data_IF_885785662931
#
_entry.id   IF_885785662931
#
_cell.length_a   1.000
_cell.length_b   1.000
_cell.length_c   1.000
_cell.angle_alpha   90.00
_cell.angle_beta   90.00
_cell.angle_gamma   90.00
#
_symmetry.space_group_name_H-M   'P 1'
#
loop_
_entity.id
_entity.type
_entity.pdbx_description
1 polymer ?
#
# COMPACT_ATOMS: atom_id res chain seq x y z
N UNK A 1 -16.33 -36.08 26.89
CA UNK A 1 -14.90 -35.21 26.44
C UNK A 1 -15.08 -34.33 25.04
N UNK A 2 -14.87 -32.80 26.04
CA UNK A 2 -15.13 -31.93 25.27
C UNK A 2 -13.93 -31.59 24.15
N UNK A 3 -13.77 -31.90 23.15
CA UNK A 3 -12.79 -30.71 22.42
C UNK A 3 -13.15 -29.10 22.94
N UNK A 4 -12.08 -28.92 23.73
CA UNK A 4 -12.04 -26.97 23.36
C UNK A 4 -11.31 -26.64 21.98
N UNK A 5 -12.16 -26.00 21.38
CA UNK A 5 -12.01 -24.78 20.16
C UNK A 5 -10.84 -24.27 20.97
N UNK A 6 -9.42 -24.41 20.58
CA UNK A 6 -8.78 -23.47 21.02
C UNK A 6 -8.85 -22.03 19.99
N UNK A 7 -9.36 -21.30 20.64
CA UNK A 7 -9.87 -19.67 19.89
C UNK A 7 -8.42 -19.00 19.59
N UNK A 8 -8.36 -19.01 18.24
CA UNK A 8 -6.83 -18.41 17.81
C UNK A 8 -7.44 -17.42 17.48
N UNK A 9 -7.08 -16.06 18.50
CA UNK A 9 -7.43 -15.11 18.51
C UNK A 9 -6.30 -14.47 16.85
N UNK A 10 -7.39 -13.66 15.48
CA UNK A 10 -6.98 -13.82 14.31
C UNK A 10 -5.98 -12.56 14.68
N UNK A 11 -4.70 -12.45 14.16
CA UNK A 11 -3.88 -11.29 14.43
C UNK A 11 -4.84 -10.82 12.73
N UNK A 12 -4.42 -9.78 12.83
CA UNK A 12 -4.92 -9.19 11.51
C UNK A 12 -3.64 -9.62 10.22
N UNK A 13 -3.75 -10.40 9.50
CA UNK A 13 -2.56 -11.03 8.87
C UNK A 13 -2.42 -9.82 7.62
N UNK A 14 -1.19 -9.19 8.06
CA UNK A 14 -1.01 -8.07 6.85
C UNK A 14 -0.16 -8.99 5.77
N UNK A 15 -0.86 -8.57 4.53
CA UNK A 15 -0.65 -8.81 3.36
C UNK A 15 0.50 -8.37 2.77
N UNK A 16 1.88 -8.98 1.49
CA UNK A 16 2.18 -7.85 1.12
C UNK A 16 2.39 -9.09 -0.18
N UNK A 17 1.91 -8.45 -1.52
CA UNK A 17 1.59 -9.02 -2.61
C UNK A 17 2.59 -8.33 -3.46
N UNK A 18 3.47 -9.35 -4.55
CA UNK A 18 4.27 -8.76 -5.20
C UNK A 18 3.67 -9.28 -6.64
N UNK A 19 3.59 -7.91 -8.08
CA UNK A 19 3.41 -8.72 -9.26
C UNK A 19 4.33 -8.35 -9.79
N UNK A 20 4.41 -9.38 -11.17
CA UNK A 20 5.27 -8.87 -11.88
C UNK A 20 5.53 -9.62 -13.13
N UNK A 21 5.65 -9.06 -14.33
CA UNK A 21 5.58 -9.26 -15.70
C UNK A 21 6.26 -8.60 -16.54
N UNK A 22 6.46 -8.97 -17.48
CA UNK A 22 7.05 -7.80 -18.88
C UNK A 22 6.19 -6.63 -19.39
N UNK A 23 6.91 -5.46 -19.74
CA UNK A 23 5.58 -4.42 -20.21
C UNK A 23 4.56 -5.38 -21.22
N UNK A 24 3.54 -4.34 -21.10
CA UNK A 24 1.98 -4.87 -22.12
C UNK A 24 1.20 -5.83 -21.66
N UNK A 25 1.75 -6.58 -20.25
CA UNK A 25 0.88 -7.75 -19.88
C UNK A 25 -0.30 -7.36 -18.85
N UNK A 26 -0.85 -5.86 -18.68
CA UNK A 26 -1.84 -5.44 -18.32
C UNK A 26 -1.21 -5.03 -16.52
N UNK A 27 -0.70 -5.40 -16.05
CA UNK A 27 -0.21 -4.96 -14.50
C UNK A 27 -1.00 -3.88 -13.94
N UNK A 28 -0.75 -2.47 -15.04
CA UNK A 28 -1.34 -1.48 -14.75
C UNK A 28 -2.88 -1.56 -14.73
N UNK A 29 -3.54 -2.12 -15.38
CA UNK A 29 -4.43 -2.57 -15.68
C UNK A 29 -5.37 -3.60 -14.48
N UNK A 30 -4.77 -4.34 -13.99
CA UNK A 30 -5.15 -5.05 -12.33
C UNK A 30 -4.82 -3.90 -11.27
N UNK A 31 -3.41 -3.25 -11.06
CA UNK A 31 -3.62 -2.41 -10.50
C UNK A 31 -4.86 -1.37 -10.17
N UNK A 32 -5.01 -0.77 -11.25
CA UNK A 32 -6.30 0.32 -11.17
C UNK A 32 -7.82 -0.50 -10.90
N UNK A 33 -7.86 -1.94 -11.88
CA UNK A 33 -9.10 -2.25 -11.31
C UNK A 33 -9.23 -2.97 -9.56
N UNK A 34 -8.31 -3.52 -9.26
CA UNK A 34 -8.04 -3.20 -7.22
C UNK A 34 -8.11 -2.43 -6.85
N UNK A 35 -7.68 -1.22 -6.98
CA UNK A 35 -7.30 0.09 -6.66
C UNK A 35 -9.04 0.60 -6.30
N UNK A 36 -10.03 0.39 -7.72
CA UNK A 36 -11.09 1.00 -7.79
C UNK A 36 -12.58 -0.14 -7.02
N UNK A 37 -11.91 -1.15 -7.02
CA UNK A 37 -12.59 -2.87 -5.98
C UNK A 37 -12.57 -2.14 -4.76
N UNK A 38 -11.22 -2.18 -3.94
CA UNK A 38 -11.02 -1.57 -3.11
C UNK A 38 -11.46 -0.58 -1.96
N UNK A 39 -11.40 0.77 -3.16
CA UNK A 39 -12.60 2.01 -2.79
C UNK A 39 -13.73 1.74 -2.57
N UNK A 40 -14.29 1.06 -3.41
CA UNK A 40 -15.86 0.57 -3.63
C UNK A 40 -16.31 -0.01 -2.44
N UNK A 41 -14.96 -0.83 -1.82
CA UNK A 41 -15.38 -1.51 -0.60
C UNK A 41 -14.72 -0.43 1.06
N UNK A 42 -14.06 0.27 0.65
CA UNK A 42 -13.80 1.21 1.74
C UNK A 42 -12.59 0.93 2.56
N UNK A 43 -12.00 -0.21 1.87
CA UNK A 43 -10.63 -0.99 2.12
C UNK A 43 -9.24 0.05 1.35
N UNK A 44 -9.32 0.40 0.73
CA UNK A 44 -7.89 1.40 -0.34
C UNK A 44 -7.59 2.22 0.94
N UNK A 45 -6.27 2.50 0.99
CA UNK A 45 -5.81 3.04 1.95
C UNK A 45 -4.84 4.61 1.25
N UNK A 46 -4.25 4.27 0.42
CA UNK A 46 -3.72 5.05 -0.71
C UNK A 46 -3.44 3.95 -2.01
N UNK A 47 -2.57 4.78 -3.23
CA UNK A 47 -2.38 4.64 -4.40
C UNK A 47 -1.06 5.04 -4.57
N UNK A 48 -0.49 5.09 -5.33
CA UNK A 48 1.27 5.69 -5.57
C UNK A 48 1.44 4.91 -7.52
N UNK A 49 0.76 5.34 -8.42
CA UNK A 49 1.39 5.47 -9.70
C UNK A 49 2.37 5.89 -9.98
N UNK A 50 3.31 4.96 -10.54
CA UNK A 50 4.87 5.48 -11.16
C UNK A 50 4.00 5.95 -12.16
N UNK A 51 5.40 7.35 -12.95
CA UNK A 51 5.01 7.42 -14.36
C UNK A 51 6.27 7.64 -14.52
N UNK A 52 7.47 7.30 -15.25
CA UNK A 52 8.48 7.72 -15.47
C UNK A 52 8.32 9.22 -16.34
N UNK A 53 7.12 9.15 -17.19
CA UNK A 53 6.98 10.99 -18.14
C UNK A 53 6.43 12.33 -17.25
N UNK A 54 5.97 11.49 -15.65
CA UNK A 54 5.48 12.36 -15.10
C UNK A 54 6.66 12.84 -13.97
N UNK A 55 7.23 13.99 -13.70
CA UNK A 55 8.06 14.39 -12.42
C UNK A 55 7.57 14.56 -11.25
N UNK A 56 6.13 14.51 -11.18
CA UNK A 56 5.81 13.89 -9.98
C UNK A 56 5.46 12.79 -9.40
N UNK A 57 5.48 12.14 -10.57
CA UNK A 57 4.83 10.50 -10.35
C UNK A 57 6.82 9.55 -10.72
N UNK A 58 7.59 10.14 -10.87
CA UNK A 58 8.65 9.35 -11.60
C UNK A 58 9.80 9.32 -9.87
N UNK A 59 9.42 10.27 -9.02
CA UNK A 59 10.48 10.57 -8.09
C UNK A 59 9.98 10.29 -6.68
N UNK A 60 10.72 9.34 -6.31
CA UNK A 60 10.57 8.66 -4.76
C UNK A 60 10.71 9.46 -3.60
N UNK A 61 11.01 11.06 -4.10
CA UNK A 61 10.56 12.61 -2.75
C UNK A 61 9.30 12.88 -2.55
N UNK A 62 8.10 12.31 -3.38
CA UNK A 62 6.87 12.63 -3.67
C UNK A 62 5.77 11.65 -2.59
N UNK A 63 6.82 10.19 -2.69
CA UNK A 63 6.06 9.04 -2.22
C UNK A 63 5.74 8.81 -1.14
N UNK A 64 6.34 9.09 0.22
CA UNK A 64 5.72 9.38 1.46
C UNK A 64 4.60 10.74 1.63
N UNK A 65 4.83 11.83 1.12
CA UNK A 65 3.21 13.20 1.36
C UNK A 65 2.04 12.64 0.24
N UNK A 66 2.51 11.86 -0.49
CA UNK A 66 1.45 11.11 -1.31
C UNK A 66 0.55 10.45 -0.22
N UNK A 67 1.43 9.37 0.21
CA UNK A 67 0.96 8.37 0.63
C UNK A 67 0.19 8.97 2.02
N UNK A 68 0.90 10.33 2.81
CA UNK A 68 0.15 10.29 4.35
C UNK A 68 -1.12 11.08 3.96
N UNK A 69 -0.87 12.01 2.87
CA UNK A 69 -2.22 12.37 2.38
C UNK A 69 -3.21 11.92 2.02
N UNK A 70 -3.07 10.49 1.48
CA UNK A 70 -4.17 9.72 1.28
C UNK A 70 -4.57 9.19 2.20
N UNK A 71 -3.57 9.07 3.07
CA UNK A 71 -4.15 8.32 4.54
C UNK A 71 -5.33 9.55 5.35
N UNK A 72 -4.70 10.32 5.34
CA UNK A 72 -5.55 11.05 6.01
C UNK A 72 -7.38 11.55 5.52
N UNK A 73 -7.24 11.47 3.91
CA UNK A 73 -8.49 11.34 3.39
C UNK A 73 -9.19 9.75 3.37
N UNK A 74 -8.55 8.81 3.69
CA UNK A 74 -9.19 7.73 3.04
C UNK A 74 -9.17 6.62 4.28
N UNK A 75 -9.20 7.01 5.47
CA UNK A 75 -8.85 6.80 7.02
C UNK A 75 -9.37 7.45 7.79
N UNK A 76 -10.70 7.89 8.69
CA UNK A 76 -11.02 8.51 9.38
C UNK A 76 -10.16 8.57 10.67
N UNK A 77 -10.14 9.95 11.22
CA UNK A 77 -9.19 10.48 12.27
C UNK A 77 -7.75 10.23 12.19
N UNK A 78 -6.57 9.76 11.00
CA UNK A 78 -5.53 9.83 11.05
C UNK A 78 -5.52 11.16 10.29
N UNK A 79 -6.66 12.12 10.12
CA UNK A 79 -6.46 13.65 9.03
C UNK A 79 -5.83 14.77 10.14
N UNK A 80 -6.38 14.79 11.35
CA UNK A 80 -5.78 15.61 12.21
C UNK A 80 -4.30 15.27 13.10
N UNK A 81 -4.26 14.00 13.31
CA UNK A 81 -2.74 13.72 13.34
C UNK A 81 -2.10 13.78 12.43
N UNK A 82 -2.11 13.87 11.29
CA UNK A 82 -1.00 14.27 10.23
C UNK A 82 -1.37 15.37 10.23
N UNK A 83 -2.22 16.30 9.90
CA UNK A 83 -1.97 18.06 10.27
C UNK A 83 -1.29 18.05 11.62
N UNK A 84 -1.76 17.46 12.71
CA UNK A 84 -0.69 18.15 13.69
C UNK A 84 0.82 17.62 13.80
N UNK A 85 1.25 16.78 12.91
CA UNK A 85 2.35 16.46 12.71
C UNK A 85 3.19 17.11 11.66
N UNK A 86 2.64 17.56 10.64
CA UNK A 86 2.86 18.81 9.67
C UNK A 86 3.05 19.71 10.42
N UNK A 87 1.68 20.62 11.24
CA UNK A 87 1.95 21.31 12.25
C UNK A 87 3.68 21.69 13.29
N UNK A 88 3.78 20.58 13.51
CA UNK A 88 4.95 20.95 14.80
C UNK A 88 6.07 20.36 13.97
N UNK A 89 6.05 19.94 13.06
CA UNK A 89 7.17 19.52 11.87
C UNK A 89 6.98 20.34 11.11
N UNK A 90 7.33 22.04 10.55
CA UNK A 90 7.12 22.98 9.75
C UNK A 90 7.98 22.38 8.29
N UNK A 91 9.04 21.67 8.43
CA UNK A 91 9.90 21.59 7.42
C UNK A 91 10.15 19.86 7.35
N UNK A 92 9.54 18.85 7.67
CA UNK A 92 9.32 17.65 7.32
C UNK A 92 9.36 17.41 6.28
N UNK A 93 8.81 17.91 5.31
CA UNK A 93 9.38 17.36 3.11
C UNK A 93 10.77 17.82 2.96
N UNK A 94 11.63 18.48 3.62
CA UNK A 94 12.63 18.73 3.80
C UNK A 94 13.34 17.36 3.87
N UNK A 95 13.49 16.84 5.34
CA UNK A 95 13.89 16.00 5.65
C UNK A 95 14.00 15.06 4.58
N UNK A 96 14.77 13.48 5.11
CA UNK A 96 14.98 12.36 4.60
C UNK A 96 13.49 11.57 4.14
N UNK A 97 13.52 10.61 3.65
CA UNK A 97 12.32 9.86 3.57
C UNK A 97 11.87 9.06 4.42
N UNK A 98 12.85 8.21 5.29
CA UNK A 98 12.41 7.93 6.52
C UNK A 98 12.00 8.63 7.57
N UNK A 99 12.23 9.46 8.02
CA UNK A 99 12.04 11.02 8.71
C UNK A 99 10.39 11.18 8.50
N UNK A 100 10.60 11.29 7.32
CA UNK A 100 8.89 11.49 6.86
C UNK A 100 8.07 10.31 6.94
N UNK A 101 8.64 9.23 6.81
CA UNK A 101 7.88 8.15 6.78
C UNK A 101 7.73 7.94 8.23
N UNK A 102 8.58 8.47 9.46
CA UNK A 102 8.44 8.36 11.14
C UNK A 102 7.25 9.23 11.35
N UNK A 103 7.54 10.44 10.92
CA UNK A 103 6.82 11.33 11.70
C UNK A 103 5.26 11.98 10.94
N UNK A 104 5.19 11.05 9.62
CA UNK A 104 3.69 11.47 8.78
C UNK A 104 3.17 10.26 8.56
N UNK A 105 3.39 9.08 9.03
CA UNK A 105 2.81 7.88 8.90
C UNK A 105 2.57 6.96 10.11
N UNK A 106 4.01 6.45 10.42
CA UNK A 106 4.17 5.82 11.67
C UNK A 106 3.47 6.28 12.81
N UNK A 107 4.19 7.24 13.16
CA UNK A 107 3.82 7.84 14.64
C UNK A 107 2.52 8.15 14.92
N UNK A 108 1.79 8.96 13.78
CA UNK A 108 -0.01 9.01 13.19
C UNK A 108 -0.74 8.15 13.68
N UNK A 109 -0.36 7.46 13.21
CA UNK A 109 -0.99 5.69 12.73
C UNK A 109 -1.12 4.83 14.11
N UNK A 110 -0.09 5.05 14.71
CA UNK A 110 0.44 4.23 15.81
C UNK A 110 -0.59 4.76 16.54
N UNK A 111 -0.45 6.20 17.13
CA UNK A 111 -1.23 7.24 18.18
C UNK A 111 -2.88 6.97 17.37
N UNK A 112 -3.35 6.71 16.75
CA UNK A 112 -4.90 6.41 15.68
C UNK A 112 -4.87 5.19 15.98
N UNK A 113 -4.48 4.34 16.32
CA UNK A 113 -4.63 2.63 16.96
C UNK A 113 -4.91 2.84 18.18
N UNK A 114 -3.77 3.25 18.89
CA UNK A 114 -4.11 3.49 20.50
C UNK A 114 -5.21 3.91 21.01
N UNK A 115 -5.36 4.73 20.19
CA UNK A 115 -6.74 5.76 20.79
C UNK A 115 -8.12 4.85 20.60
N UNK A 116 -7.76 4.07 19.40
CA UNK A 116 -8.92 2.97 18.78
C UNK A 116 -9.60 2.50 20.28
N UNK A 117 -8.57 1.79 20.46
CA UNK A 117 -8.21 0.25 21.26
C UNK A 117 -8.87 0.86 22.55
N UNK A 118 -8.56 2.36 23.10
CA UNK A 118 -9.14 2.82 24.48
C UNK A 118 -10.39 3.01 24.33
N UNK A 119 -10.94 3.46 23.03
CA UNK A 119 -12.39 3.88 23.24
C UNK A 119 -13.59 2.73 22.54
N UNK A 120 -12.68 1.48 22.26
CA UNK A 120 -14.15 0.55 21.98
C UNK A 120 -14.27 -0.67 22.79
N UNK A 121 -12.69 -0.85 23.12
CA UNK A 121 -12.48 -2.07 24.03
C UNK A 121 -11.66 -2.96 23.03
N UNK A 122 -10.79 -3.54 23.85
CA UNK A 122 -9.94 -4.46 22.75
C UNK A 122 -10.62 -5.85 21.59
N UNK A 123 -11.94 -5.55 21.58
CA UNK A 123 -12.76 -6.33 21.09
C UNK A 123 -12.59 -5.86 19.60
N UNK A 124 -12.35 -4.38 19.11
CA UNK A 124 -11.86 -3.71 17.37
C UNK A 124 -11.01 -4.54 16.90
N UNK A 125 -11.41 -5.20 15.95
CA UNK A 125 -10.52 -5.79 15.41
C UNK A 125 -10.61 -4.83 13.80
N UNK A 126 -9.47 -4.01 14.28
CA UNK A 126 -8.93 -2.95 12.84
C UNK A 126 -8.82 -3.39 11.56
N UNK A 127 -9.99 -2.80 10.66
CA UNK A 127 -9.72 -3.66 9.79
C UNK A 127 -8.66 -2.72 8.67
N UNK A 128 -7.98 -4.37 7.95
CA UNK A 128 -6.36 -4.03 6.89
C UNK A 128 -6.73 -3.15 5.68
N UNK A 129 -6.29 -2.24 5.94
CA UNK A 129 -5.83 -0.80 4.40
C UNK A 129 -4.88 -1.63 3.26
N UNK A 130 -5.53 -1.17 2.51
CA UNK A 130 -4.62 -2.02 1.45
C UNK A 130 -3.84 -0.69 0.95
N UNK A 131 -2.24 -0.53 0.54
CA UNK A 131 -1.76 0.62 -0.32
C UNK A 131 -1.62 -0.23 -1.39
N UNK A 132 -1.88 0.57 -2.70
CA UNK A 132 -1.61 0.08 -3.87
C UNK A 132 -0.01 0.85 -4.49
N UNK A 133 0.60 0.36 -5.19
CA UNK A 133 1.71 0.94 -5.79
C UNK A 133 1.84 0.25 -7.02
N UNK A 134 1.97 0.69 -8.30
CA UNK A 134 1.82 0.09 -9.76
C UNK A 134 3.22 0.87 -10.40
N UNK A 135 4.14 -0.03 -11.10
CA UNK A 135 4.68 0.52 -11.82
C UNK A 135 6.27 0.84 -11.41
N UNK A 136 7.06 0.55 -10.26
CA UNK A 136 7.85 0.57 -9.37
C UNK A 136 9.24 0.74 -10.25
N UNK A 137 9.48 -0.36 -11.36
CA UNK A 137 10.42 0.36 -11.67
C UNK A 137 10.46 1.20 -13.26
N UNK A 138 9.11 2.13 -13.17
CA UNK A 138 9.19 3.46 -13.39
C UNK A 138 10.18 4.59 -12.57
N UNK A 139 9.97 4.23 -11.38
CA UNK A 139 10.68 5.22 -10.21
C UNK A 139 11.94 5.73 -10.92
N UNK A 140 12.09 6.93 -11.04
CA UNK A 140 13.60 7.83 -10.87
C UNK A 140 14.21 8.43 -10.49
N UNK A 141 15.02 8.50 -9.93
CA UNK A 141 15.61 9.89 -8.75
C UNK A 141 16.49 10.88 -9.69
N UNK A 142 14.98 11.35 -10.19
CA UNK A 142 16.03 12.85 -11.40
C UNK A 142 17.16 13.87 -9.98
N UNK A 143 18.27 13.36 -10.69
CA UNK A 143 19.17 14.78 -9.61
C UNK A 143 18.93 15.79 -10.74
N UNK A 144 18.79 17.41 -9.90
CA UNK A 144 18.14 18.54 -10.10
C UNK A 144 19.56 19.17 -11.63
N UNK A 145 20.98 18.49 -11.85
CA UNK A 145 21.47 18.82 -12.82
C UNK A 145 21.74 17.87 -14.10
N UNK A 146 20.69 16.53 -14.05
CA UNK A 146 20.80 15.90 -15.01
C UNK A 146 19.78 15.70 -15.98
N UNK A 147 20.00 15.45 -17.00
CA UNK A 147 19.07 15.52 -17.80
C UNK A 147 17.92 14.23 -17.97
N UNK A 148 18.67 13.53 -17.43
CA UNK A 148 18.66 11.83 -17.64
C UNK A 148 19.35 10.92 -16.54
N UNK A 149 18.94 10.17 -15.29
CA UNK A 149 18.93 9.96 -14.29
C UNK A 149 19.76 8.31 -14.46
N UNK A 150 20.72 7.47 -14.21
CA UNK A 150 21.57 6.79 -14.82
C UNK A 150 21.03 5.28 -14.20
N UNK A 151 21.20 4.49 -14.73
CA UNK A 151 20.55 3.11 -14.30
C UNK A 151 20.79 2.83 -12.85
N UNK A 152 21.67 3.19 -12.47
CA UNK A 152 22.13 3.30 -10.93
C UNK A 152 21.11 4.35 -10.02
N UNK A 153 21.05 5.34 -10.14
CA UNK A 153 20.40 6.48 -9.55
C UNK A 153 18.80 5.59 -9.38
N UNK A 154 18.29 5.29 -11.02
CA UNK A 154 17.12 4.87 -10.98
C UNK A 154 16.84 3.43 -10.05
N UNK A 155 18.06 2.83 -9.76
CA UNK A 155 17.66 1.63 -9.25
C UNK A 155 17.67 1.49 -7.68
N UNK A 156 18.48 2.39 -7.34
CA UNK A 156 18.81 3.09 -6.02
C UNK A 156 17.32 3.82 -5.67
N UNK A 157 17.10 4.46 -6.42
CA UNK A 157 15.35 4.69 -5.89
C UNK A 157 14.46 4.22 -5.40
N UNK A 158 14.21 2.72 -6.69
CA UNK A 158 13.41 1.80 -6.54
C UNK A 158 13.87 0.86 -4.64
N UNK A 159 15.24 0.38 -5.32
CA UNK A 159 15.25 0.08 -3.57
C UNK A 159 14.80 0.81 -2.97
N UNK A 160 14.82 2.18 -2.21
CA UNK A 160 14.55 2.98 -0.99
C UNK A 160 12.81 3.26 -1.08
N UNK A 161 12.61 2.89 -2.36
CA UNK A 161 10.93 2.50 -1.74
C UNK A 161 10.72 1.46 -1.34
N UNK A 162 11.04 0.11 -2.19
CA UNK A 162 11.26 -0.87 -1.02
C UNK A 162 11.33 -1.16 0.14
N UNK A 163 12.62 -0.30 0.46
CA UNK A 163 13.04 -0.34 2.30
C UNK A 163 12.41 0.39 3.06
N UNK A 164 11.35 1.60 2.70
CA UNK A 164 10.65 2.51 3.14
C UNK A 164 9.28 0.92 3.50
N UNK A 165 9.06 0.91 2.16
CA UNK A 165 7.64 -0.11 2.53
C UNK A 165 7.78 -1.41 3.83
N UNK A 166 9.32 -1.54 3.44
CA UNK A 166 9.58 -3.05 4.13
C UNK A 166 9.67 -2.22 5.66
N UNK A 167 10.40 -0.79 6.32
CA UNK A 167 10.06 -0.25 7.24
C UNK A 167 8.53 -0.36 7.83
N UNK A 168 8.03 0.33 6.94
CA UNK A 168 6.29 0.18 7.50
C UNK A 168 5.60 -0.88 7.75
N UNK A 169 5.85 -1.75 6.87
CA UNK A 169 5.85 -3.45 7.31
C UNK A 169 6.40 -3.99 8.64
N UNK A 170 7.18 -3.62 9.04
CA UNK A 170 8.14 -4.12 9.78
C UNK A 170 7.32 -3.48 11.15
N UNK A 171 6.43 -2.48 11.36
CA UNK A 171 5.64 -2.29 12.47
C UNK A 171 4.41 -2.56 12.84
N UNK A 172 4.35 -3.14 11.93
CA UNK A 172 2.81 -3.98 12.81
C UNK A 172 1.45 -3.11 12.08
N UNK A 173 1.72 -2.30 11.89
CA UNK A 173 0.72 -1.36 11.13
C UNK A 173 -0.18 -2.13 10.25
N UNK A 174 -2.05 -2.05 10.31
CA UNK A 174 -2.89 -2.70 9.54
C UNK A 174 -2.82 -2.24 8.32
N UNK A 175 -1.56 -2.31 7.79
CA UNK A 175 -1.25 -1.98 5.97
C UNK A 175 -1.04 -3.04 5.21
N UNK A 176 -1.39 -3.52 4.50
CA UNK A 176 -1.27 -4.16 3.46
C UNK A 176 -0.58 -3.57 2.06
N UNK A 177 -0.14 -4.17 1.49
CA UNK A 177 0.49 -3.92 0.40
C UNK A 177 0.21 -4.60 -1.45
N UNK A 178 -0.05 -4.06 -2.27
CA UNK A 178 0.21 -4.42 -3.82
C UNK A 178 1.41 -3.40 -4.30
N UNK A 179 2.71 -4.49 -5.08
CA UNK A 179 3.28 -3.52 -5.93
C UNK A 179 3.39 -4.16 -7.34
N UNK A 180 3.31 -3.88 -7.96
CA UNK A 180 3.68 -4.51 -9.61
C UNK A 180 4.71 -3.53 -9.77
N UNK A 181 5.39 -4.55 -10.96
CA UNK A 181 7.14 -3.80 -11.29
C UNK A 181 6.92 -4.88 -12.65
N UNK A 182 8.12 -4.84 -13.80
CA UNK A 182 8.93 -5.64 -14.88
C UNK A 182 10.08 -6.05 -13.85
N UNK A 183 10.18 -7.40 -13.89
CA UNK A 183 10.89 -8.52 -13.07
C UNK A 183 12.48 -7.99 -13.86
N UNK A 184 13.22 -7.02 -13.30
CA UNK A 184 14.45 -6.89 -13.09
C UNK A 184 15.14 -7.32 -12.51
N UNK A 185 16.15 -7.97 -12.25
CA UNK A 185 17.22 -8.73 -11.40
C UNK A 185 17.64 -8.06 -10.28
N UNK A 186 18.04 -6.56 -10.23
CA UNK A 186 17.53 -6.08 -9.15
C UNK A 186 16.99 -5.97 -8.16
N UNK A 187 15.66 -5.82 -8.46
CA UNK A 187 14.44 -5.55 -7.59
C UNK A 187 14.24 -7.44 -7.27
N UNK A 188 14.14 -8.19 -7.88
CA UNK A 188 13.89 -9.72 -8.19
C UNK A 188 14.69 -9.87 -6.83
N UNK A 189 16.05 -9.72 -7.18
CA UNK A 189 16.69 -9.93 -5.74
C UNK A 189 17.04 -9.50 -4.63
N UNK A 190 16.69 -8.05 -4.70
CA UNK A 190 15.81 -7.48 -3.02
C UNK A 190 14.92 -8.48 -3.02
N UNK A 191 13.40 -8.57 -3.53
CA UNK A 191 12.34 -8.92 -2.98
C UNK A 191 12.37 -10.19 -2.60
N UNK A 192 13.87 -11.02 -3.00
CA UNK A 192 13.64 -12.40 -2.51
C UNK A 192 14.67 -12.37 -1.18
N UNK A 193 15.00 -11.13 -0.65
CA UNK A 193 15.53 -10.97 0.74
C UNK A 193 14.40 -10.76 1.74
N UNK A 194 13.30 -10.60 1.38
CA UNK A 194 11.77 -10.45 2.11
C UNK A 194 11.06 -11.44 1.51
N UNK A 195 11.26 -12.54 0.95
CA UNK A 195 10.34 -13.43 0.51
C UNK A 195 9.41 -14.32 1.42
N UNK A 196 10.03 -14.33 2.81
CA UNK A 196 9.53 -15.55 3.65
C UNK A 196 8.32 -14.28 4.51
N UNK A 197 7.85 -13.18 3.90
CA UNK A 197 6.66 -12.77 4.18
C UNK A 197 6.02 -12.13 2.95
N UNK A 198 6.12 -12.51 1.88
CA UNK A 198 5.41 -11.72 0.33
C UNK A 198 5.78 -12.37 -0.20
N UNK A 199 4.24 -12.18 -1.00
CA UNK A 199 3.84 -13.22 -1.63
C UNK A 199 3.95 -12.58 -2.97
N UNK A 200 4.67 -13.59 -4.02
CA UNK A 200 5.59 -12.93 -5.21
C UNK A 200 4.63 -13.61 -6.04
N UNK A 201 4.00 -13.16 -7.15
CA UNK A 201 3.11 -13.21 -8.00
C UNK A 201 3.52 -12.98 -9.72
N UNK A 202 4.16 -14.20 -10.61
CA UNK A 202 3.97 -13.45 -11.74
C UNK A 202 3.02 -14.38 -12.47
N UNK A 203 2.88 -12.85 -13.57
CA UNK A 203 1.45 -13.19 -14.17
C UNK A 203 1.71 -13.55 -15.26
N UNK A 204 3.17 -13.75 -15.93
CA UNK A 204 3.23 -14.48 -17.25
C UNK A 204 3.37 -16.26 -17.03
N UNK A 205 3.05 -16.96 -15.86
CA UNK A 205 3.47 -18.04 -15.55
C UNK A 205 1.77 -18.51 -14.97
N UNK A 206 0.98 -17.56 -15.17
CA UNK A 206 -0.62 -17.93 -14.49
C UNK A 206 -1.12 -17.93 -15.54
N UNK A 207 -1.44 -19.89 -16.44
CA UNK A 207 -1.65 -19.83 -17.99
C UNK A 207 -2.93 -18.67 -18.58
N UNK A 208 -2.52 -19.12 -20.15
CA UNK A 208 -2.24 -17.44 -20.98
C UNK A 208 -3.67 -17.54 -21.75
N UNK A 209 -5.00 -18.33 -21.54
CA UNK A 209 -6.16 -18.40 -21.74
C UNK A 209 -7.34 -17.69 -20.60
N UNK A 210 -6.88 -17.63 -19.70
CA UNK A 210 -7.84 -16.70 -19.41
C UNK A 210 -7.34 -15.66 -18.65
N UNK A 211 -7.61 -14.20 -19.49
CA UNK A 211 -7.21 -12.70 -18.38
C UNK A 211 -7.67 -13.12 -16.94
N UNK A 212 -6.46 -13.71 -15.93
CA UNK A 212 -6.54 -14.06 -14.86
C UNK A 212 -6.57 -13.31 -14.14
N UNK A 213 -6.94 -11.96 -14.40
CA UNK A 213 -7.60 -10.79 -13.96
C UNK A 213 -8.38 -11.34 -11.99
N UNK A 214 -8.94 -12.44 -12.25
CA UNK A 214 -10.08 -13.12 -11.12
C UNK A 214 -8.67 -14.09 -10.55
N UNK A 215 -7.50 -14.37 -10.83
CA UNK A 215 -6.83 -15.17 -9.76
C UNK A 215 -5.92 -13.90 -9.05
N UNK A 216 -5.38 -12.87 -9.86
CA UNK A 216 -4.74 -11.91 -8.98
C UNK A 216 -5.94 -11.44 -8.07
N UNK A 217 -7.01 -10.81 -8.50
CA UNK A 217 -8.16 -10.21 -7.86
C UNK A 217 -8.79 -11.36 -6.75
N UNK A 218 -8.84 -12.82 -6.60
CA UNK A 218 -9.06 -14.04 -5.81
C UNK A 218 -7.96 -14.26 -4.78
N UNK A 219 -6.46 -13.86 -4.85
CA UNK A 219 -5.72 -13.36 -4.06
C UNK A 219 -5.46 -12.61 -3.48
N UNK A 220 -5.69 -11.11 -3.91
CA UNK A 220 -5.86 -9.90 -3.43
C UNK A 220 -7.34 -9.73 -2.73
N UNK A 221 -8.48 -10.59 -2.95
CA UNK A 221 -10.07 -10.75 -2.38
C UNK A 221 -9.98 -11.44 -1.31
N UNK A 222 -9.63 -12.51 -1.27
CA UNK A 222 -10.10 -13.91 -0.22
C UNK A 222 -9.33 -13.33 0.76
N UNK A 223 -8.43 -12.27 0.93
CA UNK A 223 -7.86 -12.05 2.11
C UNK A 223 -9.48 -10.85 2.75
N UNK A 224 -10.02 -9.68 1.90
CA UNK A 224 -10.71 -9.20 2.15
C UNK A 224 -12.23 -10.08 2.70
N UNK A 225 -12.67 -11.23 1.70
CA UNK A 225 -13.85 -11.46 2.22
C UNK A 225 -14.14 -12.33 2.84
N UNK A 226 -13.03 -12.33 4.12
CA UNK A 226 -12.47 -13.01 5.06
C UNK A 226 -13.32 -12.32 6.61
N UNK A 227 -12.45 -11.01 6.42
CA UNK A 227 -12.83 -10.52 7.15
C UNK A 227 -14.10 -9.18 7.07
N UNK A 228 -14.75 -9.34 6.19
CA UNK A 228 -16.13 -8.50 5.93
C UNK A 228 -17.06 -9.10 6.60
N UNK A 229 -16.89 -10.71 6.31
CA UNK A 229 -18.18 -11.68 6.91
C UNK A 229 -18.57 -12.10 8.34
N UNK A 230 -17.36 -10.88 9.31
CA UNK A 230 -17.26 -10.98 10.40
C UNK A 230 -18.01 -9.85 10.50
N UNK A 231 -17.70 -8.65 9.96
CA UNK A 231 -17.89 -7.60 10.01
C UNK A 231 -19.56 -6.83 10.09
N UNK A 232 -19.84 -7.73 8.75
CA UNK A 232 -21.86 -7.59 8.38
C UNK A 232 -22.64 -8.14 9.48
N UNK A 233 -21.97 -9.16 10.29
CA UNK A 233 -23.26 -9.69 11.48
C UNK A 233 -23.39 -8.52 12.79
N UNK A 234 -22.41 -7.12 12.35
CA UNK A 234 -22.74 -6.29 13.80
C UNK A 234 -22.61 -4.66 13.34
N UNK A 235 -23.38 -4.68 12.15
CA UNK A 235 -23.35 -3.25 11.92
C UNK A 235 -23.60 -2.25 10.47
N UNK A 236 -24.71 -1.84 10.44
CA UNK A 236 -24.91 -1.47 8.98
C UNK A 236 -24.76 0.02 9.32
N UNK A 237 -24.57 1.06 8.32
CA UNK A 237 -24.14 2.34 8.40
C UNK A 237 -24.18 2.87 6.87
N UNK A 238 -24.21 3.49 6.13
CA UNK A 238 -24.68 4.95 4.86
C UNK A 238 -23.06 4.76 4.04
N UNK A 239 -23.92 4.88 3.19
CA UNK A 239 -23.56 4.68 1.61
C UNK A 239 -23.18 6.26 1.13
N UNK A 240 -22.15 6.75 1.48
CA UNK A 240 -21.90 8.00 1.11
C UNK A 240 -21.07 8.16 -0.48
N UNK A 241 -21.75 8.71 -1.56
CA UNK A 241 -21.49 9.20 -3.24
C UNK A 241 -19.85 9.07 -3.19
N UNK A 242 -19.24 8.39 -3.66
CA UNK A 242 -17.62 8.61 -3.35
C UNK A 242 -17.42 8.27 -5.13
N UNK A 243 -18.28 9.20 -6.03
CA UNK A 243 -17.32 9.36 -7.56
C UNK A 243 -16.99 10.98 -7.44
N UNK A 244 -15.50 10.42 -7.74
CA UNK A 244 -14.85 11.68 -8.65
C UNK A 244 -13.15 11.49 -7.87
N UNK A 245 -12.70 10.87 -7.39
CA UNK A 245 -11.25 10.72 -7.70
C UNK A 245 -10.43 9.60 -8.05
N UNK A 246 -10.73 8.92 -9.03
CA UNK A 246 -10.33 8.02 -9.99
C UNK A 246 -8.95 8.10 -10.28
N UNK A 247 -8.34 8.95 -9.90
CA UNK A 247 -6.39 9.05 -10.71
C UNK A 247 -6.41 9.55 -12.31
N UNK A 248 -7.54 10.68 -12.39
CA UNK A 248 -7.54 11.15 -14.02
C UNK A 248 -6.52 12.48 -13.84
N UNK A 249 -6.34 13.33 -12.65
CA UNK A 249 -5.48 14.11 -12.83
C UNK A 249 -4.43 14.27 -11.34
N UNK A 250 -3.37 13.57 -11.92
CA UNK A 250 -2.10 14.39 -10.24
C UNK A 250 -0.98 13.37 -11.11
#
# INVERSE_FOLDING_TARGET
>A
MQLQEHSTTLSSVIHSHLIHSPSGQGKSAISQTLAERYNQQGILAATFFFDRTSPQRNNPSQFVATLATQLALYIPGLNSRIGDAVGHHPKILDTNLEQQLEKLIIEPFRDFLEQSQQATGADSEQANSWIILDGLDECIAMTPHRKEPTELESKNAQLQILELVHKLRSTGLPLSFLISFRPETSIMKHCKQFSSFIKVIDICAIDSHRQDVETVLRVGLRTVARERRRTRESGDIGEVDREKLTGREW
#
